data_IF_647949980083
#
_entry.id   IF_647949980083
#
_cell.length_a   1.000
_cell.length_b   1.000
_cell.length_c   1.000
_cell.angle_alpha   90.00
_cell.angle_beta   90.00
_cell.angle_gamma   90.00
#
_symmetry.space_group_name_H-M   'P 1'
#
loop_
_entity.id
_entity.type
_entity.pdbx_description
1 polymer ?
#
# COMPACT_ATOMS: atom_id res chain seq x y z
N UNK A 1 -8.81 -18.46 12.52
CA UNK A 1 -7.78 -17.93 13.04
C UNK A 1 -8.05 -16.95 14.56
N UNK A 2 -7.11 -16.20 15.08
CA UNK A 2 -7.37 -15.49 16.10
C UNK A 2 -6.32 -14.65 16.23
N UNK A 3 -6.85 -13.16 16.96
CA UNK A 3 -6.06 -11.98 17.21
C UNK A 3 -6.63 -12.07 18.96
N UNK A 4 -5.86 -11.09 19.45
CA UNK A 4 -5.99 -10.76 20.93
C UNK A 4 -6.79 -9.38 20.65
N UNK A 5 -6.74 -8.44 19.29
CA UNK A 5 -7.89 -7.42 19.38
C UNK A 5 -7.82 -7.29 17.76
N UNK A 6 -9.25 -6.34 17.88
CA UNK A 6 -10.12 -6.16 16.23
C UNK A 6 -10.02 -4.62 16.87
N UNK A 7 -10.16 -3.93 15.07
CA UNK A 7 -9.71 -2.94 15.48
C UNK A 7 -10.63 -2.32 14.00
N UNK A 8 -11.81 -1.80 13.80
CA UNK A 8 -12.18 -1.20 12.52
C UNK A 8 -12.07 0.54 12.84
N UNK A 9 -13.39 0.83 11.54
CA UNK A 9 -13.66 2.17 11.68
C UNK A 9 -14.58 2.40 12.66
N UNK A 10 -15.12 1.70 13.74
CA UNK A 10 -15.69 2.27 14.59
C UNK A 10 -15.19 3.00 15.74
N UNK A 11 -15.71 2.99 16.84
CA UNK A 11 -15.82 3.90 17.96
C UNK A 11 -15.20 3.15 19.27
N UNK A 12 -15.30 1.85 19.04
CA UNK A 12 -14.70 0.74 19.88
C UNK A 12 -13.51 -0.04 19.03
N UNK A 13 -12.74 -0.37 20.06
CA UNK A 13 -11.98 -1.40 19.80
C UNK A 13 -12.01 -2.83 20.91
N UNK A 14 -12.09 -4.02 20.00
CA UNK A 14 -12.89 -4.89 20.85
C UNK A 14 -11.68 -5.80 21.17
N UNK A 15 -11.26 -5.97 22.87
CA UNK A 15 -9.72 -7.52 22.95
C UNK A 15 -10.76 -8.42 22.95
N UNK A 16 -10.48 -9.35 22.51
CA UNK A 16 -10.86 -10.95 22.31
C UNK A 16 -10.28 -11.92 22.91
N UNK A 17 -9.31 -11.69 23.24
CA UNK A 17 -8.25 -12.23 24.59
C UNK A 17 -6.90 -11.69 25.88
N UNK A 18 -7.18 -12.04 26.29
CA UNK A 18 -5.84 -11.45 27.58
C UNK A 18 -4.70 -11.88 26.73
N UNK A 19 -3.30 -11.15 26.88
CA UNK A 19 -2.24 -10.50 26.55
C UNK A 19 -1.49 -11.84 26.95
N UNK A 20 -1.77 -12.86 27.58
CA UNK A 20 -0.98 -14.14 28.65
C UNK A 20 -1.62 -15.43 27.64
N UNK A 21 -2.61 -14.95 26.86
CA UNK A 21 -3.26 -16.32 26.40
C UNK A 21 -2.64 -16.23 24.64
N UNK A 22 -2.14 -17.37 24.08
CA UNK A 22 -1.77 -17.47 22.97
C UNK A 22 -3.07 -17.36 22.17
N UNK A 23 -2.76 -16.66 20.57
CA UNK A 23 -3.73 -16.99 19.72
C UNK A 23 -3.23 -17.23 18.69
N UNK A 24 -3.85 -17.34 17.54
CA UNK A 24 -2.71 -18.25 16.20
C UNK A 24 -3.08 -16.38 15.52
N UNK A 25 -2.30 -15.71 15.11
CA UNK A 25 -2.18 -14.67 14.39
C UNK A 25 -1.23 -14.53 13.49
N UNK A 26 -0.20 -15.19 14.10
CA UNK A 26 1.01 -14.79 13.12
C UNK A 26 1.41 -16.47 12.03
N UNK A 27 0.53 -17.55 12.56
CA UNK A 27 0.29 -18.65 11.52
C UNK A 27 1.57 -19.59 10.70
N UNK A 28 1.52 -19.63 9.89
CA UNK A 28 2.86 -20.45 9.28
C UNK A 28 3.63 -18.99 8.55
N UNK A 29 4.78 -19.88 7.73
CA UNK A 29 5.71 -19.52 7.07
C UNK A 29 5.18 -19.27 5.62
N UNK A 30 5.59 -17.89 4.80
CA UNK A 30 5.12 -17.80 3.66
C UNK A 30 6.71 -17.74 2.49
N UNK A 31 7.59 -17.99 2.75
CA UNK A 31 8.34 -18.53 2.02
C UNK A 31 9.46 -17.50 2.97
N UNK A 32 9.43 -16.75 3.86
CA UNK A 32 10.28 -16.05 4.71
C UNK A 32 11.18 -16.67 5.89
N UNK A 33 11.74 -15.62 6.67
CA UNK A 33 12.36 -16.22 7.62
C UNK A 33 11.12 -16.31 8.70
N UNK A 34 10.74 -16.72 9.46
CA UNK A 34 9.61 -16.89 10.64
C UNK A 34 10.47 -15.99 12.25
N UNK A 35 10.09 -14.30 12.02
CA UNK A 35 11.39 -13.77 13.06
C UNK A 35 10.51 -14.22 14.34
N UNK A 36 9.76 -15.10 15.04
CA UNK A 36 9.37 -15.32 15.98
C UNK A 36 9.34 -17.14 16.32
N UNK A 37 10.11 -17.47 15.07
CA UNK A 37 10.28 -18.74 15.77
C UNK A 37 9.12 -19.43 15.17
N UNK A 38 9.03 -21.21 15.45
CA UNK A 38 7.57 -21.52 15.96
C UNK A 38 6.85 -21.18 17.30
N UNK A 39 6.93 -20.03 18.38
CA UNK A 39 6.29 -19.85 19.30
C UNK A 39 5.88 -18.76 18.76
N UNK A 40 6.01 -17.59 17.71
CA UNK A 40 5.22 -16.64 17.45
C UNK A 40 3.91 -15.86 17.96
N UNK A 41 2.72 -17.22 17.95
CA UNK A 41 1.21 -17.38 18.44
C UNK A 41 1.14 -17.24 20.10
N UNK A 42 2.03 -17.14 20.59
CA UNK A 42 2.79 -17.49 22.24
C UNK A 42 3.30 -16.55 22.82
N UNK A 43 4.16 -15.93 22.15
CA UNK A 43 5.31 -14.80 22.41
C UNK A 43 4.76 -13.08 21.74
N UNK A 44 3.75 -13.13 21.19
CA UNK A 44 3.02 -11.95 21.15
C UNK A 44 1.57 -11.52 20.51
N UNK A 45 1.28 -10.24 20.34
CA UNK A 45 0.39 -9.53 20.54
C UNK A 45 -0.83 -9.34 19.35
N UNK A 46 -1.27 -9.88 19.26
CA UNK A 46 -2.18 -9.94 17.28
C UNK A 46 -3.11 -8.70 17.75
N UNK A 47 -2.90 -7.55 17.11
CA UNK A 47 -3.94 -7.19 16.12
C UNK A 47 -4.23 -6.75 14.72
N UNK A 48 -5.68 -7.24 14.78
CA UNK A 48 -6.22 -7.33 13.50
C UNK A 48 -6.66 -6.03 13.32
N UNK A 49 -6.52 -5.46 11.94
CA UNK A 49 -7.40 -4.21 11.72
C UNK A 49 -8.36 -4.90 10.44
N UNK A 50 -9.62 -4.63 10.78
CA UNK A 50 -10.31 -5.37 9.78
C UNK A 50 -10.57 -4.42 8.96
N UNK A 51 -11.13 -5.09 7.84
CA UNK A 51 -11.17 -4.40 6.22
C UNK A 51 -12.88 -4.89 5.95
N UNK A 52 -13.59 -4.74 5.87
CA UNK A 52 -14.41 -4.63 4.85
C UNK A 52 -15.42 -3.49 4.22
N UNK A 53 -16.35 -4.19 3.25
CA UNK A 53 -16.80 -2.95 2.30
C UNK A 53 -17.11 -1.72 2.70
N UNK A 54 -16.85 -0.46 2.09
CA UNK A 54 -17.23 0.29 2.70
C UNK A 54 -16.47 1.39 3.63
N UNK A 55 -15.32 0.65 4.15
CA UNK A 55 -15.01 0.79 5.24
C UNK A 55 -14.32 2.16 5.43
N UNK A 56 -14.23 3.14 6.10
CA UNK A 56 -12.92 4.75 6.47
C UNK A 56 -11.70 4.11 6.95
N UNK A 57 -10.78 3.68 6.13
CA UNK A 57 -9.56 3.43 6.02
C UNK A 57 -8.37 4.52 7.17
N UNK A 58 -8.57 5.69 6.65
CA UNK A 58 -8.39 6.35 7.64
C UNK A 58 -8.22 6.47 9.23
N UNK A 59 -10.26 6.14 9.58
CA UNK A 59 -10.52 5.90 10.63
C UNK A 59 -10.08 4.93 11.39
N UNK A 60 -9.60 3.75 10.63
CA UNK A 60 -9.63 2.09 10.96
C UNK A 60 -8.05 2.18 11.24
N UNK A 61 -7.29 2.80 10.37
CA UNK A 61 -5.54 3.40 10.87
C UNK A 61 -5.69 4.12 11.97
N UNK A 62 -6.30 4.97 12.27
CA UNK A 62 -6.14 5.77 13.24
C UNK A 62 -6.33 5.06 14.17
N UNK A 63 -7.22 4.71 14.56
CA UNK A 63 -7.79 3.71 15.53
C UNK A 63 -6.97 2.62 16.12
N UNK A 64 -6.41 1.98 15.04
CA UNK A 64 -5.21 0.48 15.38
C UNK A 64 -4.41 1.66 15.85
N UNK A 65 -3.50 2.40 15.28
CA UNK A 65 -2.55 3.53 15.89
C UNK A 65 -2.67 3.40 17.14
N UNK A 66 -4.08 4.22 18.09
CA UNK A 66 -4.52 4.41 19.28
C UNK A 66 -4.21 2.82 20.00
N UNK A 67 -4.93 1.88 19.45
CA UNK A 67 -4.86 0.45 20.36
C UNK A 67 -3.64 -0.09 20.48
N UNK A 68 -2.42 0.32 19.31
CA UNK A 68 -1.28 -0.23 19.44
C UNK A 68 -0.25 0.13 20.34
N UNK A 69 -0.57 2.01 20.39
CA UNK A 69 -0.04 2.86 21.36
C UNK A 69 -0.47 2.40 23.19
N UNK A 70 -1.70 2.32 23.05
CA UNK A 70 -2.23 1.87 24.66
C UNK A 70 -1.35 0.32 24.84
N UNK A 71 -1.56 -0.62 24.25
CA UNK A 71 -0.97 -1.81 24.12
C UNK A 71 0.41 -1.95 24.74
N UNK A 72 1.16 -0.80 24.05
CA UNK A 72 2.44 -0.28 24.01
C UNK A 72 3.20 0.29 25.37
N UNK A 73 2.12 0.72 25.81
CA UNK A 73 1.86 1.65 27.58
C UNK A 73 1.88 1.11 28.09
N UNK A 74 0.86 -0.31 28.42
CA UNK A 74 0.07 -1.43 29.34
C UNK A 74 1.43 -2.71 29.74
N UNK A 75 2.15 -3.04 28.21
CA UNK A 75 3.24 -4.14 28.36
C UNK A 75 4.30 -3.44 28.76
N UNK A 76 4.79 -2.54 27.92
CA UNK A 76 6.38 -1.85 28.21
C UNK A 76 6.83 -2.08 26.85
N UNK A 77 6.40 -2.55 25.54
CA UNK A 77 6.73 -3.14 24.21
C UNK A 77 7.30 -1.93 23.72
N UNK A 78 8.06 -1.63 22.96
CA UNK A 78 8.82 -0.70 22.72
C UNK A 78 8.34 -0.69 20.88
N UNK A 79 8.37 0.36 20.47
CA UNK A 79 7.73 0.44 19.03
C UNK A 79 8.78 0.08 18.17
N UNK A 80 10.02 0.06 18.40
CA UNK A 80 11.01 -0.93 17.68
C UNK A 80 10.64 -2.62 17.35
N UNK A 81 9.53 -2.95 18.30
CA UNK A 81 9.09 -4.41 18.65
C UNK A 81 7.71 -4.88 17.87
N UNK A 82 7.30 -3.77 17.40
CA UNK A 82 5.83 -3.95 16.55
C UNK A 82 6.30 -4.16 14.89
N UNK A 83 6.03 -4.94 14.39
CA UNK A 83 5.99 -5.85 13.37
C UNK A 83 4.76 -6.05 12.43
N UNK A 84 4.67 -5.99 11.26
CA UNK A 84 3.80 -6.34 10.59
C UNK A 84 3.80 -8.27 10.27
N UNK A 85 2.56 -8.59 9.59
CA UNK A 85 2.47 -10.12 9.48
C UNK A 85 3.24 -10.44 8.47
N UNK A 86 3.27 -9.67 7.72
CA UNK A 86 4.69 -9.88 6.58
C UNK A 86 6.32 -9.65 7.03
N UNK A 87 6.22 -8.90 8.08
CA UNK A 87 7.95 -9.13 8.52
C UNK A 87 8.33 -10.40 9.37
N UNK A 88 7.05 -10.63 10.22
CA UNK A 88 7.47 -11.98 11.16
C UNK A 88 7.32 -13.67 9.80
N UNK A 89 6.46 -13.47 8.68
CA UNK A 89 6.45 -14.89 7.48
C UNK A 89 5.88 -14.51 6.73
N UNK A 90 6.40 -13.71 5.88
CA UNK A 90 6.40 -13.01 4.33
C UNK A 90 4.80 -12.85 3.88
N UNK A 91 3.86 -13.14 4.77
CA UNK A 91 2.34 -12.99 4.30
C UNK A 91 2.00 -11.49 3.89
N UNK A 92 1.91 -11.56 3.14
CA UNK A 92 1.38 -9.86 2.23
C UNK A 92 -0.05 -9.07 3.25
N UNK A 93 0.98 -8.74 4.39
CA UNK A 93 -0.24 -8.04 5.58
C UNK A 93 0.66 -7.24 6.06
N UNK A 94 -0.06 -6.24 7.29
CA UNK A 94 -1.79 -5.91 6.27
C UNK A 94 -1.79 -5.24 5.16
N UNK A 95 -2.39 -5.92 4.00
CA UNK A 95 -2.32 -5.58 3.08
C UNK A 95 -2.72 -3.87 2.53
N UNK A 96 -3.40 -3.72 3.42
CA UNK A 96 -3.78 -1.85 3.33
C UNK A 96 -2.99 -1.22 3.11
N UNK A 97 -2.25 -1.29 4.48
CA UNK A 97 -1.19 -0.63 4.88
C UNK A 97 -0.10 -0.55 4.13
N UNK A 98 0.42 -1.71 3.90
CA UNK A 98 1.57 -2.05 2.69
C UNK A 98 1.02 -1.37 1.05
N UNK A 99 0.34 -1.50 0.43
CA UNK A 99 -0.23 -0.64 -0.25
C UNK A 99 -0.27 0.69 -0.71
N UNK A 100 -0.72 1.22 0.52
CA UNK A 100 -0.57 2.66 0.84
C UNK A 100 0.66 3.64 1.06
N UNK A 101 1.74 2.34 1.34
CA UNK A 101 3.17 2.79 2.25
C UNK A 101 2.70 3.56 3.53
N UNK A 102 2.07 3.14 4.11
CA UNK A 102 1.88 3.98 5.31
C UNK A 102 2.57 3.11 6.62
N UNK A 103 3.09 2.48 6.25
CA UNK A 103 3.95 1.75 7.39
C UNK A 103 5.12 2.45 8.43
N UNK A 104 5.53 3.36 7.37
CA UNK A 104 7.09 4.29 7.93
C UNK A 104 6.00 5.37 8.48
N UNK A 105 5.00 5.61 8.06
CA UNK A 105 4.02 6.68 9.28
C UNK A 105 3.36 6.23 10.26
N UNK A 106 2.94 4.60 10.25
CA UNK A 106 2.47 3.87 11.18
C UNK A 106 3.76 4.01 12.29
N UNK A 107 4.73 3.80 12.03
CA UNK A 107 6.16 3.20 12.79
C UNK A 107 5.94 4.59 13.89
N UNK A 108 5.90 5.85 12.96
CA UNK A 108 6.34 6.73 13.71
C UNK A 108 4.96 7.85 14.29
N UNK A 109 4.47 7.24 13.91
CA UNK A 109 2.99 7.67 15.41
C UNK A 109 2.85 7.15 16.36
N UNK A 110 3.28 5.40 16.69
CA UNK A 110 3.54 4.79 17.37
C UNK A 110 4.22 4.54 18.70
N UNK A 111 5.30 6.07 17.84
CA UNK A 111 7.01 6.06 18.87
C UNK A 111 7.13 7.51 19.43
N UNK A 112 5.58 7.86 19.32
CA UNK A 112 5.43 9.32 20.00
C UNK A 112 6.50 10.17 19.31
N UNK A 113 7.29 10.28 18.06
CA UNK A 113 8.20 11.04 17.63
C UNK A 113 7.13 11.64 16.53
N UNK A 114 6.77 12.76 17.29
CA UNK A 114 6.18 13.71 16.80
C UNK A 114 6.72 14.47 15.53
N UNK A 115 7.22 14.06 14.54
CA UNK A 115 7.55 14.27 13.31
C UNK A 115 6.60 14.53 12.61
N UNK A 116 5.80 15.59 12.86
CA UNK A 116 3.80 16.46 11.95
C UNK A 116 4.78 16.68 10.35
N UNK A 117 6.22 16.74 10.20
CA UNK A 117 6.63 17.74 9.25
C UNK A 117 7.07 17.04 7.82
N UNK A 118 7.26 15.58 8.13
CA UNK A 118 7.20 14.33 6.95
C UNK A 118 6.06 13.71 7.31
N UNK A 119 4.88 13.76 6.73
CA UNK A 119 3.52 13.45 6.16
C UNK A 119 4.70 12.97 4.96
N UNK A 120 5.01 11.59 4.40
CA UNK A 120 5.13 11.57 3.02
C UNK A 120 4.87 12.41 2.59
N UNK A 121 5.56 13.43 1.72
CA UNK A 121 5.01 13.97 0.37
C UNK A 121 3.53 13.13 -0.09
N UNK A 122 2.53 14.05 -0.21
CA UNK A 122 1.43 12.33 -0.98
C UNK A 122 2.41 12.19 -2.27
N UNK A 123 3.03 11.43 -2.89
CA UNK A 123 3.23 11.58 -3.75
C UNK A 123 2.14 11.68 -4.54
N UNK A 124 2.49 13.23 -5.96
CA UNK A 124 1.53 13.52 -6.63
C UNK A 124 2.01 12.82 -7.74
N UNK A 125 1.00 11.56 -7.83
CA UNK A 125 1.50 10.61 -9.13
C UNK A 125 0.81 11.67 -10.59
N UNK A 126 1.47 11.55 -11.42
CA UNK A 126 1.35 12.88 -12.76
C UNK A 126 1.17 11.79 -13.98
N UNK A 127 1.04 12.05 -15.01
CA UNK A 127 0.89 11.79 -16.02
C UNK A 127 2.18 12.01 -16.50
N UNK A 128 3.09 11.32 -17.13
CA UNK A 128 4.42 11.17 -17.77
C UNK A 128 4.93 10.09 -17.97
N UNK A 129 6.11 9.65 -17.86
CA UNK A 129 6.82 8.73 -18.19
C UNK A 129 7.19 7.82 -17.30
N UNK A 130 6.97 6.41 -16.68
CA UNK A 130 7.22 5.72 -15.60
C UNK A 130 8.10 4.83 -16.26
N UNK A 131 9.67 4.68 -15.61
CA UNK A 131 10.34 3.48 -15.67
C UNK A 131 10.22 2.16 -14.59
N UNK A 132 9.53 1.71 -15.56
CA UNK A 132 8.99 -0.06 -14.97
C UNK A 132 10.24 -0.82 -13.66
N UNK A 133 10.47 -1.25 -12.48
CA UNK A 133 11.42 -1.26 -11.96
C UNK A 133 11.57 -2.61 -12.15
N UNK A 134 10.23 -3.83 -12.03
CA UNK A 134 10.23 -4.88 -11.38
C UNK A 134 8.98 -5.71 -12.36
N UNK A 135 8.71 -6.87 -12.60
CA UNK A 135 7.61 -7.33 -13.59
C UNK A 135 6.49 -6.62 -12.41
N UNK A 136 5.73 -6.22 -13.96
CA UNK A 136 4.51 -5.84 -13.54
C UNK A 136 3.56 -5.78 -14.42
N UNK A 137 2.12 -5.95 -13.32
CA UNK A 137 1.14 -6.40 -13.82
C UNK A 137 -0.02 -5.12 -14.71
N UNK A 138 -0.37 -5.42 -16.02
CA UNK A 138 -1.18 -4.89 -16.32
C UNK A 138 -2.26 -5.35 -16.17
N UNK A 139 -3.47 -4.06 -15.83
CA UNK A 139 -4.81 -4.25 -15.06
C UNK A 139 -5.49 -3.84 -15.83
N UNK A 140 -6.88 -4.23 -15.82
CA UNK A 140 -8.17 -3.91 -16.95
C UNK A 140 -8.75 -2.76 -16.29
N UNK A 141 -8.88 -2.61 -15.32
CA UNK A 141 -9.23 -1.44 -14.24
C UNK A 141 -8.36 -0.98 -13.32
N UNK A 142 -8.24 0.10 -12.68
CA UNK A 142 -6.93 1.01 -11.49
C UNK A 142 -7.33 0.08 -10.11
N UNK A 143 -6.85 -0.81 -10.42
CA UNK A 143 -7.82 -1.65 -8.93
C UNK A 143 -6.70 -3.10 -8.77
N UNK A 144 -5.79 -3.42 -8.11
CA UNK A 144 -5.03 -4.56 -7.81
C UNK A 144 -5.68 -5.91 -7.95
N UNK A 145 -7.30 -6.14 -7.58
CA UNK A 145 -8.28 -7.28 -7.53
C UNK A 145 -8.74 -7.26 -9.03
N UNK A 146 -8.52 -6.02 -10.23
CA UNK A 146 -9.28 -6.01 -11.12
C UNK A 146 -8.25 -7.35 -12.15
N UNK A 147 -8.84 -7.97 -13.54
CA UNK A 147 -8.28 -8.75 -14.40
C UNK A 147 -7.10 -8.00 -14.30
N UNK A 148 -6.44 -9.30 -14.48
CA UNK A 148 -4.95 -9.00 -15.25
C UNK A 148 -4.96 -8.92 -16.58
N UNK A 149 -4.41 -8.65 -17.88
CA UNK A 149 -4.38 -8.22 -18.83
C UNK A 149 -3.32 -8.60 -19.77
N UNK A 150 -2.28 -8.59 -18.83
CA UNK A 150 -1.12 -8.81 -19.34
C UNK A 150 0.47 -8.84 -18.10
N UNK A 151 1.23 -8.53 -18.77
CA UNK A 151 2.73 -8.15 -17.75
C UNK A 151 4.05 -7.67 -18.39
N UNK A 152 4.31 -6.94 -17.68
CA UNK A 152 5.38 -6.23 -18.49
C UNK A 152 6.64 -6.69 -17.70
N UNK A 153 7.73 -7.24 -18.48
CA UNK A 153 8.83 -7.70 -17.95
C UNK A 153 10.27 -7.33 -18.16
N UNK A 154 10.51 -6.41 -19.20
CA UNK A 154 11.27 -5.62 -20.24
C UNK A 154 11.93 -4.51 -19.17
N UNK A 155 11.55 -4.28 -18.06
CA UNK A 155 11.28 -3.19 -17.12
C UNK A 155 11.66 -1.85 -17.97
N UNK A 156 11.17 -1.20 -19.06
CA UNK A 156 11.24 -0.39 -19.65
C UNK A 156 11.02 0.53 -19.76
N UNK A 157 10.73 1.59 -20.11
CA UNK A 157 9.89 3.39 -19.67
C UNK A 157 8.59 3.40 -20.55
N UNK A 158 7.69 3.60 -19.76
CA UNK A 158 6.25 3.21 -19.87
C UNK A 158 5.63 5.17 -20.07
N UNK A 159 5.28 5.65 -20.73
CA UNK A 159 4.15 6.57 -20.71
C UNK A 159 2.85 6.37 -20.38
N UNK A 160 2.40 7.22 -19.26
CA UNK A 160 1.49 7.30 -18.42
C UNK A 160 0.22 8.47 -18.72
N UNK A 161 -1.05 8.64 -19.33
CA UNK A 161 -1.66 9.22 -19.67
C UNK A 161 -2.76 9.93 -18.65
N UNK A 162 -3.00 8.92 -17.75
CA UNK A 162 -3.47 9.23 -16.73
C UNK A 162 -4.10 8.46 -15.21
N UNK A 163 -3.41 9.43 -14.10
CA UNK A 163 -3.49 8.64 -12.80
C UNK A 163 -5.25 8.62 -11.98
N UNK A 164 -5.50 7.40 -11.71
CA UNK A 164 -6.69 7.41 -10.89
C UNK A 164 -5.74 6.42 -9.63
N UNK A 165 -7.35 6.39 -8.61
CA UNK A 165 -6.90 5.42 -7.48
C UNK A 165 -5.56 5.35 -6.63
N UNK A 166 -5.05 6.76 -6.58
CA UNK A 166 -3.84 7.08 -5.96
C UNK A 166 -2.59 7.25 -7.10
N UNK A 167 -1.88 5.67 -7.23
CA UNK A 167 -1.13 5.68 -8.02
C UNK A 167 -1.50 4.56 -9.31
N UNK A 168 -2.42 4.35 -9.69
CA UNK A 168 -2.71 3.71 -10.88
C UNK A 168 -3.06 4.29 -12.23
N UNK A 169 -1.45 3.98 -12.97
CA UNK A 169 -1.50 4.95 -14.04
C UNK A 169 -1.89 3.94 -15.67
N UNK A 170 -2.89 4.67 -16.76
CA UNK A 170 -3.09 4.48 -17.10
C UNK A 170 -2.13 4.63 -18.66
N UNK A 171 -2.08 3.28 -19.35
CA UNK A 171 -0.82 3.27 -20.20
C UNK A 171 -1.24 3.98 -21.83
N UNK A 172 -0.16 4.77 -22.09
CA UNK A 172 -1.09 5.25 -23.85
C UNK A 172 -1.16 4.65 -24.86
N UNK A 173 -0.52 3.00 -24.39
CA UNK A 173 -0.33 2.16 -25.24
C UNK A 173 -2.30 1.61 -25.43
N UNK A 174 -2.80 1.86 -24.32
CA UNK A 174 -4.11 1.19 -24.21
C UNK A 174 -4.24 0.07 -23.69
N UNK A 175 -2.55 -0.71 -23.46
CA UNK A 175 -2.99 -2.24 -22.75
C UNK A 175 -3.55 -2.06 -21.42
N UNK A 176 -4.10 -0.84 -20.75
CA UNK A 176 -4.86 -1.09 -19.43
C UNK A 176 -3.98 -0.31 -18.46
N UNK A 177 -4.00 -0.46 -17.20
CA UNK A 177 -3.79 -0.25 -16.18
C UNK A 177 -2.24 -0.46 -15.34
N UNK A 178 -1.20 0.25 -14.71
CA UNK A 178 -0.64 -0.35 -13.77
C UNK A 178 -0.26 0.81 -12.88
N UNK A 179 0.23 0.01 -11.65
CA UNK A 179 0.43 0.42 -10.36
C UNK A 179 1.99 1.35 -10.60
N UNK A 180 1.95 2.81 -10.79
CA UNK A 180 3.07 3.37 -10.87
C UNK A 180 3.30 3.52 -9.60
N UNK A 181 3.37 3.17 -8.23
CA UNK A 181 3.98 3.20 -6.63
C UNK A 181 5.51 2.87 -6.99
N UNK A 182 6.11 4.25 -6.43
CA UNK A 182 7.61 4.06 -6.31
C UNK A 182 8.41 2.72 -6.01
N UNK A 183 7.75 1.69 -5.31
CA UNK A 183 8.15 0.38 -4.93
C UNK A 183 8.06 -0.35 -6.63
N UNK A 184 7.42 0.12 -7.36
CA UNK A 184 7.03 -1.13 -9.26
C UNK A 184 7.93 0.25 -10.32
N UNK A 185 7.60 1.28 -10.05
CA UNK A 185 8.22 2.48 -11.12
C UNK A 185 9.11 3.25 -10.53
N UNK A 186 9.68 4.19 -11.14
CA UNK A 186 10.43 5.21 -11.12
C UNK A 186 9.75 6.28 -12.09
N UNK A 187 9.44 7.53 -11.41
CA UNK A 187 9.25 8.80 -12.03
C UNK A 187 10.37 9.50 -13.30
N UNK A 188 10.22 9.28 -14.19
CA UNK A 188 11.11 10.16 -15.28
C UNK A 188 10.64 11.58 -15.84
N UNK A 189 9.67 12.01 -15.26
CA UNK A 189 9.09 13.08 -15.89
C UNK A 189 7.99 13.59 -16.45
N UNK A 190 7.35 14.27 -17.26
CA UNK A 190 6.14 14.74 -18.30
C UNK A 190 6.19 14.18 -19.27
N UNK A 191 5.54 13.46 -20.11
CA UNK A 191 5.51 13.00 -20.96
C UNK A 191 6.14 14.17 -22.33
N UNK A 192 7.10 13.73 -22.97
CA UNK A 192 7.08 14.79 -23.97
C UNK A 192 5.25 14.76 -24.93
N UNK A 193 5.14 16.64 -24.83
CA UNK A 193 4.28 17.01 -25.45
C UNK A 193 4.38 16.50 -26.90
N UNK A 194 3.56 15.58 -27.70
CA UNK A 194 3.26 15.99 -29.21
C UNK A 194 2.81 17.18 -29.61
N UNK A 195 3.73 17.74 -30.11
CA UNK A 195 3.82 19.06 -30.86
C UNK A 195 2.49 18.69 -32.22
N UNK A 196 1.18 18.75 -31.79
CA UNK A 196 0.85 19.06 -32.95
C UNK A 196 1.10 19.75 -34.08
N UNK A 197 2.23 18.98 -35.11
CA UNK A 197 2.32 19.55 -36.63
C UNK A 197 0.87 20.00 -37.11
N UNK A 198 -0.02 20.34 -37.05
CA UNK A 198 -1.19 21.11 -37.79
C UNK A 198 -0.21 21.61 -38.65
N UNK A 199 -0.30 20.54 -39.80
CA UNK A 199 0.06 20.89 -41.04
C UNK A 199 -0.99 21.49 -41.77
N UNK A 200 -0.91 23.22 -41.81
CA UNK A 200 -1.94 24.27 -43.08
C UNK A 200 -2.44 23.32 -43.66
N UNK A 201 -4.19 23.07 -43.85
CA UNK A 201 -4.67 22.37 -44.99
C UNK A 201 -4.82 24.18 -45.73
N UNK A 202 -4.33 24.60 -47.12
CA UNK A 202 -4.48 25.66 -47.76
C UNK A 202 -5.36 24.75 -48.58
N UNK A 203 -6.78 25.25 -48.18
CA UNK A 203 -7.96 25.77 -49.54
C UNK A 203 -7.51 26.48 -50.48
N UNK A 204 -6.98 26.17 -52.28
CA UNK A 204 -7.04 26.99 -53.07
C UNK A 204 -8.47 27.20 -53.90
N UNK A 205 -9.18 27.97 -53.46
CA UNK A 205 -10.62 28.34 -54.49
C UNK A 205 -10.23 28.31 -55.69
N UNK A 206 -10.63 27.28 -56.71
CA UNK A 206 -10.89 27.29 -57.99
C UNK A 206 -12.57 27.35 -58.21
N UNK A 207 -12.18 28.68 -59.11
CA UNK A 207 -13.34 29.53 -59.55
C UNK A 207 -14.59 28.68 -60.07
#
# INVERSE_FOLDING_TARGET
>A
MSAHYYVDDGDVAYQAAPHSRGCWHVGVNYGGNNLFGRYGNRSSIGVEMCVQKGYNYKKAFQNTVAVVKEIMRETGIPASRVYRHYDICSKHCPSQIIERGDWERFKSLISGTSDVSKQPEKVKYEPGTYKVNTDLNIREKPDADSRCVGTIRDRGSYTVTEIQNGSWGRLLSGAGWINCHTKYCTYGGAAPKEESTVKAISVDGVW
#
